data_IF_511644675310
#
_entry.id   IF_511644675310
#
_cell.length_a   1.000
_cell.length_b   1.000
_cell.length_c   1.000
_cell.angle_alpha   90.00
_cell.angle_beta   90.00
_cell.angle_gamma   90.00
#
_symmetry.space_group_name_H-M   'P 1'
#
loop_
_entity.id
_entity.type
_entity.pdbx_description
1 polymer ?
#
# COMPACT_ATOMS: atom_id res chain seq x y z
N UNK A 1 -24.12 -18.16 -7.34
CA UNK A 1 -23.49 -18.95 -8.62
C UNK A 1 -22.21 -19.30 -8.64
N UNK A 2 -21.37 -20.27 -8.18
CA UNK A 2 -20.53 -20.91 -7.96
C UNK A 2 -19.47 -20.52 -9.00
N UNK A 3 -18.21 -19.66 -9.56
CA UNK A 3 -17.35 -19.73 -10.51
C UNK A 3 -16.45 -20.89 -10.64
N UNK A 4 -16.27 -21.96 -10.47
CA UNK A 4 -15.37 -22.73 -9.94
C UNK A 4 -14.58 -23.04 -10.98
N UNK A 5 -13.63 -21.92 -11.70
CA UNK A 5 -12.54 -21.85 -12.59
C UNK A 5 -11.83 -22.85 -12.33
N UNK A 6 -12.02 -23.11 -14.09
CA UNK A 6 -10.80 -24.60 -14.40
C UNK A 6 -9.45 -24.31 -14.42
N UNK A 7 -8.97 -25.20 -12.67
CA UNK A 7 -7.33 -24.58 -12.56
C UNK A 7 -6.97 -25.54 -13.33
N UNK A 8 -5.49 -25.18 -14.26
CA UNK A 8 -4.49 -25.54 -14.62
C UNK A 8 -3.55 -25.81 -13.84
N UNK A 9 -3.17 -27.48 -14.54
CA UNK A 9 -1.96 -27.48 -13.19
C UNK A 9 -0.34 -27.35 -14.54
N UNK A 10 0.43 -26.10 -13.52
CA UNK A 10 1.75 -26.11 -14.80
C UNK A 10 2.73 -26.25 -13.74
N UNK A 11 4.07 -27.29 -14.38
CA UNK A 11 4.82 -27.73 -14.15
C UNK A 11 6.10 -26.99 -14.72
N UNK A 12 7.20 -26.76 -13.79
CA UNK A 12 8.34 -25.81 -14.22
C UNK A 12 9.39 -27.54 -14.05
N UNK A 13 10.30 -27.33 -14.50
CA UNK A 13 11.51 -27.86 -14.46
C UNK A 13 12.93 -27.73 -15.28
N UNK A 14 14.01 -27.35 -14.20
CA UNK A 14 15.13 -26.83 -14.32
C UNK A 14 16.67 -27.56 -13.57
N UNK A 15 17.63 -27.57 -14.05
CA UNK A 15 18.91 -27.66 -12.91
C UNK A 15 18.51 -28.55 -11.40
N UNK A 16 18.49 -29.76 -11.57
CA UNK A 16 17.81 -30.19 -10.54
C UNK A 16 16.11 -29.78 -9.38
N UNK A 17 15.51 -28.82 -10.20
CA UNK A 17 14.15 -28.33 -9.17
C UNK A 17 13.10 -28.77 -9.96
N UNK A 18 11.96 -29.04 -9.46
CA UNK A 18 10.63 -29.23 -9.97
C UNK A 18 9.70 -28.50 -9.38
N UNK A 19 8.92 -27.87 -9.52
CA UNK A 19 8.30 -26.47 -9.16
C UNK A 19 6.68 -26.67 -10.07
N UNK A 20 5.75 -27.16 -9.31
CA UNK A 20 3.90 -27.64 -9.26
C UNK A 20 3.34 -27.23 -8.75
N UNK A 21 2.14 -26.08 -9.40
CA UNK A 21 0.99 -25.39 -8.98
C UNK A 21 -0.22 -25.35 -9.87
N UNK A 22 -1.31 -25.77 -9.05
CA UNK A 22 -2.69 -25.12 -10.08
C UNK A 22 -2.95 -23.87 -10.39
N UNK A 23 -3.08 -23.19 -11.02
CA UNK A 23 -3.04 -21.75 -11.72
C UNK A 23 -4.56 -21.56 -12.63
N UNK A 24 -4.60 -20.61 -12.29
CA UNK A 24 -5.81 -20.37 -13.38
C UNK A 24 -5.68 -20.15 -14.87
N UNK A 25 -6.73 -20.36 -15.51
CA UNK A 25 -6.50 -20.72 -17.32
C UNK A 25 -6.03 -18.91 -17.77
N UNK A 26 -5.99 -17.80 -17.29
CA UNK A 26 -5.46 -16.60 -17.45
C UNK A 26 -3.87 -16.61 -17.39
N UNK A 27 -3.54 -17.05 -16.06
CA UNK A 27 -1.96 -17.07 -15.49
C UNK A 27 -1.16 -18.01 -16.27
N UNK A 28 -2.33 -19.31 -16.96
CA UNK A 28 -1.38 -19.85 -17.97
C UNK A 28 -0.81 -19.52 -18.88
N UNK A 29 -1.78 -18.91 -19.56
CA UNK A 29 -1.42 -17.78 -21.33
C UNK A 29 -0.61 -17.38 -20.73
N UNK A 30 -0.60 -15.93 -19.56
CA UNK A 30 0.59 -14.79 -19.67
C UNK A 30 2.10 -15.68 -18.88
N UNK A 31 2.00 -17.19 -18.55
CA UNK A 31 3.03 -17.83 -18.66
C UNK A 31 3.55 -18.33 -19.98
N UNK A 32 2.96 -18.76 -20.85
CA UNK A 32 3.08 -19.35 -21.84
C UNK A 32 3.28 -18.33 -23.00
N UNK A 33 2.87 -16.88 -22.84
CA UNK A 33 2.98 -15.80 -23.62
C UNK A 33 4.67 -15.41 -23.37
N UNK A 34 5.07 -15.64 -22.20
CA UNK A 34 6.22 -15.00 -21.08
C UNK A 34 7.14 -16.14 -22.38
N UNK A 35 7.15 -17.28 -22.13
CA UNK A 35 8.00 -18.79 -22.82
C UNK A 35 8.18 -18.35 -23.81
N UNK A 36 7.32 -17.86 -24.63
CA UNK A 36 7.38 -17.79 -26.14
C UNK A 36 8.18 -16.80 -26.84
N UNK A 37 7.73 -15.44 -26.47
CA UNK A 37 8.22 -14.32 -27.10
C UNK A 37 9.49 -14.01 -26.97
N UNK A 38 10.05 -14.64 -25.48
CA UNK A 38 11.67 -13.94 -25.14
C UNK A 38 12.53 -12.95 -24.92
N UNK A 39 12.09 -11.80 -25.18
CA UNK A 39 12.24 -10.66 -25.13
C UNK A 39 11.31 -9.44 -24.29
N UNK A 40 11.59 -8.86 -22.99
CA UNK A 40 11.69 -7.89 -22.88
C UNK A 40 11.08 -6.40 -24.05
N UNK A 41 10.11 -6.37 -24.87
CA UNK A 41 9.45 -5.11 -25.16
C UNK A 41 8.58 -4.22 -24.45
N UNK A 42 8.97 -3.63 -23.54
CA UNK A 42 7.94 -2.45 -23.16
C UNK A 42 7.80 -1.48 -24.03
N UNK A 43 6.91 -0.95 -24.64
CA UNK A 43 6.29 0.50 -24.61
C UNK A 43 5.21 0.87 -25.61
N UNK A 44 4.17 1.53 -24.84
CA UNK A 44 3.23 2.25 -25.50
C UNK A 44 2.09 1.67 -25.81
N UNK A 45 0.67 1.11 -25.97
CA UNK A 45 -0.49 1.72 -25.87
C UNK A 45 -0.98 2.28 -24.32
N UNK A 46 -1.22 3.41 -24.05
CA UNK A 46 -2.11 4.22 -24.06
C UNK A 46 -3.65 3.86 -23.82
N UNK A 47 -3.69 2.62 -22.35
CA UNK A 47 -4.86 2.85 -21.65
C UNK A 47 -4.46 2.14 -20.95
N UNK A 48 -3.58 1.86 -19.79
CA UNK A 48 -3.36 1.37 -18.16
C UNK A 48 -1.92 1.79 -17.26
N UNK A 49 -2.09 2.43 -16.53
CA UNK A 49 -1.05 2.54 -16.12
C UNK A 49 -0.12 1.48 -15.20
N UNK A 50 1.01 0.83 -16.10
CA UNK A 50 2.22 0.54 -15.22
C UNK A 50 2.11 0.20 -14.09
N UNK A 51 2.89 -1.44 -13.97
CA UNK A 51 2.86 -2.26 -12.68
C UNK A 51 4.28 -2.24 -12.55
N UNK A 52 4.92 -0.97 -11.57
CA UNK A 52 6.18 -1.64 -11.26
C UNK A 52 6.41 -2.52 -10.06
N UNK A 53 7.50 -2.61 -8.96
CA UNK A 53 7.01 -4.15 -8.42
C UNK A 53 6.46 -4.51 -7.34
N UNK A 54 6.05 -5.76 -8.01
CA UNK A 54 5.22 -6.32 -7.11
C UNK A 54 4.72 -6.33 -5.96
N UNK A 55 4.14 -5.65 -5.16
CA UNK A 55 3.65 -4.89 -3.79
C UNK A 55 2.42 -6.02 -3.77
N UNK A 56 2.24 -6.72 -2.40
CA UNK A 56 0.89 -7.58 -2.42
C UNK A 56 -0.02 -7.02 -2.50
N UNK A 57 -1.11 -7.10 -2.67
CA UNK A 57 -2.84 -6.82 -2.99
C UNK A 57 -3.16 -5.33 -2.28
N UNK A 58 -2.93 -4.02 -3.26
CA UNK A 58 -2.94 -2.65 -2.51
C UNK A 58 -4.48 -3.10 -2.24
N UNK A 59 -4.52 -2.35 -0.79
CA UNK A 59 -5.98 -2.58 -0.78
C UNK A 59 -6.41 -1.43 -1.70
N UNK A 60 -7.89 -1.55 -2.07
CA UNK A 60 -8.99 -0.55 -3.08
C UNK A 60 -8.68 0.45 -1.89
N UNK A 61 -8.62 1.89 -2.44
CA UNK A 61 -8.53 3.08 -1.92
C UNK A 61 -9.99 3.56 -1.21
N UNK A 62 -9.60 3.27 0.21
CA UNK A 62 -11.18 3.46 1.11
C UNK A 62 -11.09 4.69 0.85
N UNK A 63 -12.41 5.20 0.42
CA UNK A 63 -13.24 6.51 0.58
C UNK A 63 -13.22 7.06 1.91
N UNK A 64 -11.74 7.42 3.02
CA UNK A 64 -11.94 8.33 3.73
C UNK A 64 -11.21 9.49 3.67
N UNK A 65 -11.65 10.56 3.97
CA UNK A 65 -11.24 11.86 3.88
C UNK A 65 -9.86 11.69 4.35
N UNK A 66 -8.74 12.49 4.49
CA UNK A 66 -7.61 12.96 6.18
C UNK A 66 -8.34 13.23 7.02
N UNK A 67 -9.36 14.19 7.07
CA UNK A 67 -9.90 14.36 8.42
C UNK A 67 -10.70 13.90 9.18
N UNK A 68 -11.54 12.78 8.31
CA UNK A 68 -11.94 11.61 9.20
C UNK A 68 -10.81 11.03 9.89
N UNK A 69 -10.34 10.22 8.85
CA UNK A 69 -8.74 9.57 9.45
C UNK A 69 -8.29 10.34 10.63
N UNK A 70 -7.91 11.46 10.91
CA UNK A 70 -7.21 12.10 11.69
C UNK A 70 -8.25 12.17 12.78
N UNK A 71 -9.88 12.08 12.93
CA UNK A 71 -10.63 12.19 14.14
C UNK A 71 -10.50 10.93 14.42
N UNK A 72 -10.56 10.06 13.23
CA UNK A 72 -10.74 8.24 14.23
C UNK A 72 -9.20 8.07 14.88
N UNK A 73 -7.92 8.71 14.22
CA UNK A 73 -6.93 8.03 15.42
C UNK A 73 -6.79 9.53 16.82
N UNK A 74 -7.42 10.70 16.80
CA UNK A 74 -6.86 11.60 17.38
C UNK A 74 -5.88 11.84 17.59
N UNK A 75 -4.53 12.35 17.20
CA UNK A 75 -2.90 12.13 17.60
C UNK A 75 -3.34 13.35 18.10
N UNK A 76 -2.41 13.51 19.06
CA UNK A 76 -2.35 14.30 20.19
C UNK A 76 -1.12 15.23 20.00
N UNK A 77 -0.23 14.98 19.54
CA UNK A 77 1.43 15.12 19.18
C UNK A 77 1.76 15.44 17.80
N UNK A 78 2.14 16.64 17.42
CA UNK A 78 2.70 16.58 15.90
C UNK A 78 3.47 15.47 15.37
N UNK A 79 4.36 14.72 15.77
CA UNK A 79 4.71 13.49 15.42
C UNK A 79 3.77 12.38 15.24
N UNK A 80 2.62 12.47 16.31
CA UNK A 80 1.53 11.84 15.95
C UNK A 80 0.54 11.72 14.70
N UNK A 81 0.58 13.24 14.58
CA UNK A 81 -0.16 13.82 13.32
C UNK A 81 0.75 13.12 12.13
N UNK A 82 2.20 13.83 12.13
CA UNK A 82 2.57 12.78 11.08
C UNK A 82 2.31 12.00 10.75
N UNK A 83 2.79 10.62 11.89
CA UNK A 83 2.27 9.33 11.38
C UNK A 83 1.13 9.18 11.07
N UNK A 84 0.50 10.14 11.59
CA UNK A 84 -1.03 9.13 10.85
C UNK A 84 -1.31 10.00 9.38
N UNK A 85 -0.54 11.12 9.48
CA UNK A 85 -0.85 11.94 7.67
C UNK A 85 0.21 10.92 7.12
N UNK A 86 1.04 10.19 7.52
CA UNK A 86 2.02 9.11 6.56
C UNK A 86 1.46 8.00 6.14
N UNK A 87 0.55 7.62 7.32
CA UNK A 87 -0.32 6.47 6.96
C UNK A 87 -1.70 6.33 6.34
N UNK A 88 -2.17 7.91 6.32
CA UNK A 88 -3.10 7.92 5.58
C UNK A 88 -2.68 8.03 3.80
N UNK A 89 -1.25 8.43 3.56
CA UNK A 89 -0.73 8.80 2.11
C UNK A 89 -0.51 7.59 1.57
N UNK A 90 0.04 6.46 2.60
CA UNK A 90 0.44 4.84 2.34
C UNK A 90 -1.08 4.01 1.82
N UNK A 91 -2.02 4.33 2.67
CA UNK A 91 -3.09 3.61 2.84
C UNK A 91 -4.41 3.94 1.61
N UNK A 92 -4.42 5.06 2.03
CA UNK A 92 -5.93 5.87 0.95
C UNK A 92 -5.52 6.10 -0.46
N UNK A 93 -4.52 7.19 -0.44
CA UNK A 93 -3.27 7.48 -1.96
C UNK A 93 -2.62 6.97 -2.33
N UNK A 94 -2.16 5.29 -2.23
CA UNK A 94 -0.96 4.58 -2.40
C UNK A 94 0.21 5.04 -2.70
N UNK A 95 0.92 6.18 -2.06
CA UNK A 95 1.98 6.67 -1.56
C UNK A 95 2.88 5.99 -0.81
N UNK A 96 3.36 5.11 -1.30
CA UNK A 96 4.74 4.40 -0.70
C UNK A 96 5.95 4.31 -1.75
N UNK A 97 6.86 4.64 -1.09
CA UNK A 97 7.17 5.87 -0.13
C UNK A 97 6.75 7.08 -0.48
N UNK A 98 6.04 7.90 0.53
CA UNK A 98 5.86 9.42 0.20
C UNK A 98 6.91 10.48 0.71
N UNK A 99 6.83 11.44 0.25
CA UNK A 99 8.00 12.67 0.53
C UNK A 99 7.56 13.66 1.00
N UNK A 100 8.26 14.02 1.93
CA UNK A 100 8.26 15.02 3.25
C UNK A 100 7.30 16.12 2.91
N UNK A 101 7.57 16.48 1.11
CA UNK A 101 6.18 17.00 0.59
C UNK A 101 4.97 17.20 0.57
N UNK A 102 4.99 15.78 0.56
CA UNK A 102 3.54 14.99 0.29
C UNK A 102 3.18 15.38 1.85
N UNK A 103 4.09 15.14 2.44
CA UNK A 103 3.77 15.47 4.14
C UNK A 103 3.12 16.69 4.33
N UNK A 104 3.45 17.40 4.36
CA UNK A 104 3.20 19.34 4.35
C UNK A 104 2.29 19.43 3.89
N UNK A 105 1.80 19.17 2.40
CA UNK A 105 0.65 19.16 1.83
C UNK A 105 -0.31 18.87 2.53
N UNK A 106 -0.42 17.24 3.08
CA UNK A 106 -1.23 16.87 4.01
C UNK A 106 -1.77 17.11 5.33
N UNK A 107 -1.09 18.40 5.85
CA UNK A 107 -1.78 19.62 6.64
C UNK A 107 -2.02 20.14 6.22
N UNK A 108 -2.25 20.63 5.12
CA UNK A 108 -2.87 21.83 4.30
C UNK A 108 -4.28 21.35 3.68
N UNK A 109 -3.87 19.86 3.37
CA UNK A 109 -5.44 19.39 2.93
C UNK A 109 -6.34 19.25 3.78
N UNK A 110 -5.58 18.81 5.15
CA UNK A 110 -6.16 18.15 6.46
C UNK A 110 -6.97 19.33 7.69
N UNK A 111 -6.22 20.92 6.72
CA UNK A 111 -6.79 22.09 7.49
C UNK A 111 -5.86 22.02 9.04
N UNK A 112 -5.16 21.37 9.13
CA UNK A 112 -4.20 21.34 10.69
C UNK A 112 -2.71 22.10 10.13
N UNK A 113 -2.68 23.08 11.77
CA UNK A 113 -1.81 23.96 12.04
C UNK A 113 -0.53 23.24 11.68
N UNK A 114 0.36 24.02 10.75
CA UNK A 114 2.02 23.57 10.39
C UNK A 114 2.34 23.78 11.60
N UNK A 115 3.43 22.16 12.02
CA UNK A 115 4.35 22.37 13.09
C UNK A 115 5.32 23.57 12.74
N UNK A 116 5.65 24.10 13.61
CA UNK A 116 6.68 25.08 13.94
C UNK A 116 8.00 25.04 13.14
N UNK A 117 8.47 23.68 13.75
CA UNK A 117 9.86 23.23 13.50
C UNK A 117 9.25 21.54 12.72
N UNK A 118 8.55 21.27 11.66
CA UNK A 118 9.03 19.93 10.77
C UNK A 118 9.65 19.10 10.78
N UNK A 119 11.23 19.18 10.41
CA UNK A 119 12.39 18.72 10.44
C UNK A 119 12.43 17.81 12.18
N UNK A 120 12.58 19.10 12.49
CA UNK A 120 12.89 18.25 14.76
C UNK A 120 11.27 17.19 14.64
N UNK A 121 9.83 17.55 14.35
CA UNK A 121 9.06 16.75 14.70
C UNK A 121 9.19 15.47 13.57
N UNK A 122 9.51 15.53 12.12
CA UNK A 122 9.79 14.42 11.80
C UNK A 122 10.91 13.46 12.52
N UNK A 123 11.71 14.28 12.66
CA UNK A 123 13.15 13.53 13.43
C UNK A 123 12.88 12.75 14.65
N UNK A 124 11.43 13.12 15.51
CA UNK A 124 11.13 12.49 17.17
C UNK A 124 10.28 11.55 15.95
N UNK A 125 9.66 11.44 15.36
CA UNK A 125 8.50 10.49 14.68
C UNK A 125 9.86 9.27 13.99
N UNK A 126 10.43 9.53 13.67
CA UNK A 126 11.82 8.47 12.67
C UNK A 126 12.68 8.16 14.11
N UNK A 127 12.75 8.38 15.29
CA UNK A 127 13.72 8.49 16.51
C UNK A 127 12.88 7.32 17.31
N UNK A 128 11.74 7.67 17.43
CA UNK A 128 10.40 6.34 18.34
C UNK A 128 10.01 5.05 17.17
N UNK A 129 11.10 5.54 15.81
CA UNK A 129 10.86 3.72 15.33
C UNK A 129 9.06 4.05 14.30
N UNK A 130 8.91 5.56 14.40
CA UNK A 130 7.54 5.06 13.77
C UNK A 130 7.08 5.72 12.00
N UNK A 131 7.95 6.26 11.73
CA UNK A 131 9.22 6.35 10.27
C UNK A 131 10.12 6.04 10.16
N UNK A 132 10.50 5.54 9.13
CA UNK A 132 11.55 5.35 7.91
C UNK A 132 12.22 5.92 6.97
N UNK A 133 13.53 6.65 7.43
CA UNK A 133 13.95 7.05 5.82
C UNK A 133 14.30 6.34 5.31
N UNK A 134 13.96 6.25 3.84
CA UNK A 134 14.58 5.49 2.61
C UNK A 134 15.89 6.52 2.23
N UNK A 135 16.66 5.52 1.65
CA UNK A 135 18.41 6.02 0.47
C UNK A 135 18.05 6.91 -0.22
N UNK A 136 16.92 7.05 -1.14
CA UNK A 136 16.33 8.06 -1.87
C UNK A 136 15.53 9.86 -1.52
N UNK A 137 15.44 9.51 -0.08
CA UNK A 137 15.06 10.57 1.07
C UNK A 137 13.58 10.06 0.89
N UNK A 138 12.90 9.62 0.52
CA UNK A 138 11.57 8.83 0.36
C UNK A 138 11.30 8.77 2.24
N UNK A 139 10.31 9.11 2.93
CA UNK A 139 9.49 7.74 3.65
C UNK A 139 8.49 6.73 4.05
N UNK A 140 8.23 6.28 4.69
CA UNK A 140 7.83 4.87 5.07
C UNK A 140 7.14 5.26 6.61
N UNK A 141 6.09 4.61 6.38
CA UNK A 141 5.86 4.37 7.92
C UNK A 141 6.58 3.02 8.45
N UNK A 142 6.73 2.45 9.22
CA UNK A 142 7.20 1.41 9.56
C UNK A 142 6.25 0.47 10.38
N UNK A 143 6.36 -0.98 10.74
CA UNK A 143 5.13 -2.10 10.98
C UNK A 143 5.09 -1.35 12.50
N UNK A 144 5.80 -0.78 13.44
CA UNK A 144 5.66 -0.59 15.01
C UNK A 144 4.94 1.18 14.84
N UNK A 145 5.17 1.90 13.67
CA UNK A 145 3.86 2.71 13.38
C UNK A 145 2.41 2.51 13.45
N UNK A 146 2.71 1.30 12.39
CA UNK A 146 1.33 0.57 11.73
C UNK A 146 0.13 0.53 12.73
N UNK A 147 1.39 -0.84 13.91
CA UNK A 147 0.54 -1.25 15.29
C UNK A 147 0.06 -0.07 16.12
N UNK A 148 1.26 0.42 16.21
CA UNK A 148 0.24 2.31 16.86
C UNK A 148 -0.82 2.59 16.86
N UNK A 149 -0.96 2.96 15.72
CA UNK A 149 -2.04 3.46 15.39
C UNK A 149 -3.40 2.50 14.69
N UNK A 150 -3.17 1.02 15.09
CA UNK A 150 -4.31 -0.20 15.13
C UNK A 150 -3.84 -0.96 14.15
N UNK A 151 -3.92 -2.16 13.71
CA UNK A 151 -4.34 -2.58 13.09
C UNK A 151 -5.70 -3.16 12.00
N UNK A 152 -6.86 -2.25 12.89
CA UNK A 152 -8.03 -2.34 12.20
C UNK A 152 -8.22 -1.65 11.16
N UNK A 153 -7.62 -1.21 10.29
CA UNK A 153 -7.62 -0.30 8.57
C UNK A 153 -6.99 -1.15 8.31
N UNK A 154 -6.78 -2.48 8.35
CA UNK A 154 -6.21 -3.51 6.87
C UNK A 154 -7.29 -3.66 6.16
N UNK A 155 -7.26 -3.71 4.54
CA UNK A 155 -8.42 -3.48 3.85
C UNK A 155 -9.51 -4.94 4.44
N UNK A 156 -8.96 -5.44 4.28
CA UNK A 156 -9.92 -6.72 4.43
C UNK A 156 -10.79 -7.13 5.49
N UNK A 157 -10.67 -5.91 7.03
CA UNK A 157 -11.07 -6.19 8.14
C UNK A 157 -12.04 -5.00 8.46
N UNK A 158 -12.09 -3.93 7.48
CA UNK A 158 -12.68 -2.51 7.12
C UNK A 158 -14.24 -3.24 6.68
N UNK A 159 -14.15 -3.85 5.47
CA UNK A 159 -15.07 -3.84 4.88
C UNK A 159 -16.35 -5.19 5.58
N UNK A 160 -15.81 -6.33 5.89
CA UNK A 160 -16.33 -7.09 7.14
C UNK A 160 -17.27 -6.52 8.17
N UNK A 161 -16.72 -5.22 8.75
CA UNK A 161 -17.44 -4.92 9.53
C UNK A 161 -18.79 -3.87 9.44
N UNK A 162 -19.00 -3.12 7.98
CA UNK A 162 -20.24 -2.26 7.49
C UNK A 162 -20.53 -3.23 7.10
N UNK A 163 -20.93 -4.51 6.36
CA UNK A 163 -21.56 -5.93 5.83
C UNK A 163 -22.08 -6.78 6.41
N UNK A 164 -21.76 -6.87 8.00
CA UNK A 164 -22.46 -7.40 8.60
C UNK A 164 -23.35 -7.08 10.06
N UNK A 165 -23.82 -5.74 9.72
CA UNK A 165 -25.20 -5.25 10.43
C UNK A 165 -25.79 -5.06 9.64
N UNK A 166 -26.40 -5.75 8.47
CA UNK A 166 -27.85 -5.71 8.18
C UNK A 166 -28.41 -7.35 9.12
N UNK A 167 -29.37 -7.34 10.04
CA UNK A 167 -30.26 -8.20 10.21
C UNK A 167 -31.11 -8.51 9.52
#
# INVERSE_FOLDING_TARGET
MDVQGRGVEVTLRGDGLTLSRTISEQEAIDIIAYVLHGEHAHRVMESRPNAGPQVGPLAEPVAVSSVEFLQLKRPQTNPERMLTLGRYLEYAEAQRPFSKAALRQMFEVARLPMPKNVDRDLAIAIQRGWLTELRDGGLQVTQLGWDLLGADDQPSRFLERRYSSRP
#
